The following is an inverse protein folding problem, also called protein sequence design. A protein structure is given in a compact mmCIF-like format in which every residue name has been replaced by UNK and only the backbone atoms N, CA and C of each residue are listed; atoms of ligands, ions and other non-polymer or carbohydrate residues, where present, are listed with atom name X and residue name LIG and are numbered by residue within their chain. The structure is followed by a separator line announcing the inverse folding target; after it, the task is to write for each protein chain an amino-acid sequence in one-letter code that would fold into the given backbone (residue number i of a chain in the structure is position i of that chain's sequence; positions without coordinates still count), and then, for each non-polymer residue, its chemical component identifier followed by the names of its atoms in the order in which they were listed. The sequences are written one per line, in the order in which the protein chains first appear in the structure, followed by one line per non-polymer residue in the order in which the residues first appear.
data_IF_073581417897
#
_entry.id   IF_073581417897
#
_cell.length_a   1.000
_cell.length_b   1.000
_cell.length_c   1.000
_cell.angle_alpha   90.00
_cell.angle_beta   90.00
_cell.angle_gamma   90.00
#
_symmetry.space_group_name_H-M   'P 1'
#
loop_
_entity.id
_entity.type
_entity.pdbx_description
1 polymer ?
#
# COMPACT_ATOMS: atom_id res chain seq x y z
N UNK A 1 40.07 21.36 -10.72
CA UNK A 1 39.97 21.96 -11.48
C UNK A 1 39.10 23.60 -10.89
N UNK A 2 40.09 24.57 -11.00
CA UNK A 2 39.26 26.08 -10.60
C UNK A 2 38.41 26.28 -11.81
N UNK A 3 37.10 26.53 -11.03
CA UNK A 3 35.90 27.12 -12.33
C UNK A 3 35.89 28.25 -12.97
N UNK A 4 36.78 28.63 -13.41
CA UNK A 4 37.24 29.91 -14.11
C UNK A 4 36.02 30.61 -14.40
N UNK A 5 35.21 31.22 -13.64
CA UNK A 5 33.76 32.01 -13.91
C UNK A 5 33.98 33.83 -14.64
N UNK A 6 33.31 33.22 -16.01
CA UNK A 6 33.30 34.88 -16.82
C UNK A 6 33.02 36.37 -16.44
N UNK A 7 33.52 37.27 -15.94
CA UNK A 7 33.15 38.15 -14.88
C UNK A 7 32.24 39.21 -16.41
N UNK A 8 31.13 38.97 -16.33
CA UNK A 8 29.82 39.88 -17.25
C UNK A 8 29.99 41.39 -16.98
N UNK A 9 30.03 41.58 -15.88
CA UNK A 9 30.04 43.00 -15.36
C UNK A 9 31.10 43.88 -14.61
N UNK A 10 31.71 44.19 -14.94
CA UNK A 10 33.49 44.13 -14.57
C UNK A 10 32.91 45.36 -13.00
N UNK A 11 32.54 46.61 -13.63
CA UNK A 11 32.20 47.52 -12.65
C UNK A 11 31.45 46.76 -11.36
N UNK A 12 30.48 45.99 -11.20
CA UNK A 12 29.79 45.39 -10.29
C UNK A 12 30.99 44.01 -9.62
N UNK A 13 31.46 43.34 -10.93
CA UNK A 13 32.94 42.64 -9.77
C UNK A 13 33.50 43.68 -9.05
N UNK A 14 34.65 44.42 -9.56
CA UNK A 14 35.08 45.40 -8.73
C UNK A 14 34.02 46.01 -7.42
N UNK A 15 33.28 46.11 -7.22
CA UNK A 15 32.50 46.42 -6.05
C UNK A 15 32.22 45.86 -5.08
N UNK A 16 32.04 43.93 -6.10
CA UNK A 16 32.02 43.34 -4.97
C UNK A 16 33.19 42.80 -4.26
N UNK A 17 34.53 43.20 -5.15
CA UNK A 17 36.08 42.60 -4.27
C UNK A 17 35.98 43.92 -3.37
N UNK A 18 35.65 45.28 -3.56
CA UNK A 18 35.92 46.08 -2.53
C UNK A 18 34.92 46.03 -1.20
N UNK A 19 33.92 45.47 -1.06
CA UNK A 19 33.13 45.10 -0.11
C UNK A 19 33.35 43.46 0.67
N UNK A 20 33.46 43.07 0.29
CA UNK A 20 33.61 41.29 0.74
C UNK A 20 35.22 41.18 0.88
N UNK A 21 36.55 41.43 0.32
CA UNK A 21 37.33 41.39 1.06
C UNK A 21 38.16 42.55 1.99
N UNK A 22 38.64 42.03 3.41
CA UNK A 22 39.15 43.02 4.06
C UNK A 22 40.34 43.42 3.41
N UNK A 23 40.50 43.25 2.29
CA UNK A 23 42.03 43.87 1.48
C UNK A 23 41.74 45.51 1.55
N UNK A 24 42.75 46.28 2.11
CA UNK A 24 43.22 47.60 1.73
C UNK A 24 42.99 48.12 0.63
N UNK A 25 42.03 49.03 0.03
CA UNK A 25 42.11 49.54 -1.61
C UNK A 25 43.05 50.48 -1.59
N UNK A 26 44.36 50.45 -2.29
CA UNK A 26 45.06 51.68 -2.33
C UNK A 26 44.85 52.32 -3.62
N UNK A 27 44.39 53.98 -4.04
CA UNK A 27 44.11 54.20 -5.02
C UNK A 27 44.87 55.08 -5.56
N UNK A 28 46.00 54.92 -6.30
CA UNK A 28 47.24 55.26 -6.93
C UNK A 28 47.13 56.40 -7.70
N UNK A 29 47.52 57.90 -6.98
CA UNK A 29 46.74 59.04 -7.98
C UNK A 29 45.53 59.75 -7.97
N UNK A 30 45.43 60.68 -8.43
CA UNK A 30 44.14 61.26 -7.95
C UNK A 30 42.87 61.55 -9.05
N UNK A 31 43.60 61.00 -10.33
CA UNK A 31 42.35 61.37 -11.67
C UNK A 31 41.49 59.84 -11.63
N UNK A 32 41.81 58.49 -10.71
CA UNK A 32 40.66 57.89 -10.57
C UNK A 32 40.28 57.70 -9.33
N UNK A 33 40.35 58.92 -8.62
CA UNK A 33 39.46 58.71 -7.19
C UNK A 33 37.80 58.74 -7.05
N UNK A 34 37.25 59.17 -8.48
CA UNK A 34 36.11 59.29 -8.25
C UNK A 34 34.99 57.92 -8.60
N UNK A 35 36.35 57.09 -9.81
CA UNK A 35 36.21 56.00 -9.54
C UNK A 35 36.20 54.84 -8.43
N UNK A 36 36.93 54.91 -7.43
CA UNK A 36 36.82 54.29 -5.85
C UNK A 36 35.46 54.68 -5.63
N UNK A 37 34.83 56.36 -5.14
CA UNK A 37 33.83 56.59 -4.74
C UNK A 37 32.80 55.83 -5.49
N UNK A 38 32.53 55.76 -6.53
CA UNK A 38 31.50 55.55 -7.31
C UNK A 38 31.28 53.60 -7.12
N UNK A 39 32.37 53.04 -6.94
CA UNK A 39 32.06 51.90 -6.49
C UNK A 39 31.93 51.47 -5.23
N UNK A 40 31.78 52.14 -4.23
CA UNK A 40 30.97 52.37 -2.64
C UNK A 40 29.51 52.73 -2.95
N UNK A 41 29.28 53.40 -4.25
CA UNK A 41 27.63 53.74 -4.15
C UNK A 41 26.79 52.92 -4.92
N UNK A 42 27.13 51.84 -5.00
CA UNK A 42 26.52 50.99 -6.08
C UNK A 42 25.48 49.35 -5.16
N UNK A 43 25.05 50.14 -5.22
CA UNK A 43 23.44 49.33 -3.87
C UNK A 43 23.68 48.00 -3.49
N UNK A 44 23.45 47.19 -2.59
CA UNK A 44 23.49 45.74 -2.31
C UNK A 44 22.07 44.98 -2.92
N UNK A 45 21.53 45.72 -3.89
CA UNK A 45 19.98 45.09 -3.98
C UNK A 45 20.42 45.16 -5.64
N UNK A 46 21.71 45.46 -6.48
CA UNK A 46 21.88 44.98 -7.50
C UNK A 46 22.72 43.76 -7.96
N UNK A 47 22.41 42.89 -8.34
CA UNK A 47 22.45 41.65 -7.97
C UNK A 47 23.85 41.04 -8.73
N UNK A 48 24.45 40.44 -8.27
CA UNK A 48 26.41 40.23 -8.72
C UNK A 48 26.10 38.82 -9.19
N UNK A 49 27.08 38.63 -10.35
CA UNK A 49 27.33 38.08 -11.02
C UNK A 49 27.20 36.32 -10.24
N UNK A 50 27.33 36.58 -8.74
CA UNK A 50 27.39 35.05 -8.33
C UNK A 50 26.09 34.72 -7.22
N UNK A 51 25.62 35.79 -7.45
CA UNK A 51 23.61 35.63 -7.21
C UNK A 51 22.91 34.93 -8.17
N UNK A 52 22.83 35.57 -9.45
CA UNK A 52 22.42 35.13 -10.11
C UNK A 52 22.55 33.65 -10.71
N UNK A 53 23.69 33.33 -10.34
CA UNK A 53 23.96 31.70 -10.79
C UNK A 53 23.47 30.94 -9.82
N UNK A 54 23.07 31.48 -8.54
CA UNK A 54 22.35 30.69 -7.52
C UNK A 54 20.65 31.14 -7.66
N UNK A 55 20.29 32.11 -8.00
CA UNK A 55 18.87 32.58 -8.41
C UNK A 55 18.63 31.40 -9.23
N UNK A 56 19.41 31.30 -10.67
CA UNK A 56 19.32 30.76 -12.02
C UNK A 56 19.52 28.57 -11.55
N UNK A 57 20.44 28.38 -10.29
CA UNK A 57 20.20 27.18 -9.94
C UNK A 57 19.04 26.55 -8.98
N UNK A 58 18.69 27.63 -8.34
CA UNK A 58 17.89 27.59 -7.33
C UNK A 58 16.65 27.76 -8.46
N UNK A 59 16.03 28.39 -9.34
CA UNK A 59 15.18 28.72 -10.40
C UNK A 59 14.78 26.85 -10.98
N UNK A 60 16.29 26.81 -11.72
CA UNK A 60 16.21 25.27 -11.89
C UNK A 60 15.66 23.74 -11.56
N UNK A 61 16.03 23.96 -9.79
CA UNK A 61 16.12 22.86 -8.97
C UNK A 61 14.62 22.75 -9.27
N UNK A 62 13.89 23.91 -8.76
CA UNK A 62 12.12 24.14 -8.59
C UNK A 62 11.90 24.04 -9.53
N UNK A 63 11.91 23.88 -11.01
CA UNK A 63 11.19 23.65 -11.88
C UNK A 63 11.48 21.83 -11.63
N UNK A 64 12.51 21.57 -11.72
CA UNK A 64 12.64 19.79 -11.51
C UNK A 64 12.06 19.27 -10.76
N UNK A 65 12.44 20.06 -9.81
CA UNK A 65 11.32 19.38 -8.23
C UNK A 65 9.64 19.76 -8.67
N UNK A 66 9.08 20.38 -9.57
CA UNK A 66 8.10 20.44 -10.15
C UNK A 66 7.31 19.77 -11.08
N UNK A 67 8.47 18.88 -12.01
CA UNK A 67 8.18 18.14 -12.77
C UNK A 67 8.53 17.65 -12.53
N UNK A 68 9.11 16.80 -11.37
CA UNK A 68 9.25 15.30 -10.74
C UNK A 68 7.66 15.03 -10.07
N UNK A 69 7.59 16.39 -9.27
CA UNK A 69 6.09 16.14 -9.12
C UNK A 69 4.95 15.64 -9.44
N UNK A 70 5.07 16.74 -10.76
CA UNK A 70 3.69 16.02 -12.09
C UNK A 70 3.73 14.70 -12.21
N UNK A 71 4.82 14.47 -12.37
CA UNK A 71 5.20 12.90 -12.80
C UNK A 71 4.29 11.85 -11.76
N UNK A 72 5.02 12.04 -10.61
CA UNK A 72 5.22 11.20 -9.58
C UNK A 72 3.05 11.40 -9.17
N UNK A 73 2.71 12.86 -9.47
CA UNK A 73 0.92 13.30 -9.10
C UNK A 73 0.27 12.15 -10.55
N UNK A 74 1.01 12.32 -12.19
CA UNK A 74 0.21 11.59 -13.26
C UNK A 74 0.19 9.92 -12.91
N UNK A 75 1.29 9.18 -12.26
CA UNK A 75 1.44 7.83 -12.07
C UNK A 75 0.65 7.41 -11.27
N UNK A 76 0.04 8.27 -10.11
CA UNK A 76 -0.93 8.06 -9.16
C UNK A 76 -2.23 7.95 -9.64
N UNK A 77 -2.57 9.16 -10.23
CA UNK A 77 -4.08 9.18 -10.90
C UNK A 77 -4.04 7.79 -11.76
N UNK A 78 -2.89 7.68 -12.93
CA UNK A 78 -3.14 6.19 -13.68
C UNK A 78 -3.46 5.11 -13.11
N UNK A 79 -2.70 5.13 -11.69
CA UNK A 79 -2.82 3.87 -10.52
C UNK A 79 -4.29 3.66 -9.95
N UNK A 80 -5.10 5.03 -9.88
CA UNK A 80 -5.86 5.38 -9.15
C UNK A 80 -7.42 5.03 -10.18
N UNK A 81 -7.08 5.49 -11.06
CA UNK A 81 -7.77 5.04 -12.21
C UNK A 81 -7.11 3.68 -12.23
N UNK A 82 -7.50 3.19 -13.04
CA UNK A 82 -7.38 1.31 -13.60
C UNK A 82 -7.59 0.59 -11.96
N UNK A 83 -7.65 0.99 -10.84
CA UNK A 83 -7.45 0.41 -9.57
C UNK A 83 -6.37 -0.81 -9.16
N UNK A 84 -5.28 -0.15 -9.64
CA UNK A 84 -3.85 -1.33 -9.70
C UNK A 84 -3.26 -1.67 -8.52
N UNK A 85 -3.18 -2.89 -8.27
CA UNK A 85 -2.96 -3.81 -6.83
C UNK A 85 -1.25 -4.60 -7.32
N UNK A 86 -1.36 -4.15 -7.93
CA UNK A 86 0.30 -4.92 -8.55
C UNK A 86 0.63 -4.21 -9.96
N UNK A 87 1.85 -4.32 -10.14
CA UNK A 87 2.29 -3.78 -11.56
C UNK A 87 1.84 -4.77 -12.69
N UNK A 88 1.83 -5.75 -12.60
CA UNK A 88 1.63 -6.88 -13.95
C UNK A 88 0.02 -6.40 -13.78
N UNK A 89 -1.15 -6.01 -12.88
CA UNK A 89 -2.56 -5.65 -13.28
C UNK A 89 -2.64 -3.98 -13.72
N UNK A 90 -1.85 -3.44 -13.39
CA UNK A 90 -1.60 -2.11 -14.10
C UNK A 90 -0.94 -1.91 -15.27
N UNK A 91 -0.27 -2.95 -15.80
CA UNK A 91 0.57 -3.38 -17.15
C UNK A 91 -0.18 -4.15 -18.08
N UNK A 92 -0.87 -4.98 -17.70
CA UNK A 92 -2.48 -5.26 -18.14
C UNK A 92 -3.66 -4.63 -18.80
N UNK A 93 -3.89 -3.48 -17.47
CA UNK A 93 -4.84 -2.39 -18.46
C UNK A 93 -4.55 -1.71 -19.10
N UNK A 94 -3.44 -1.50 -19.02
CA UNK A 94 -2.87 -0.19 -20.17
C UNK A 94 -2.84 -0.42 -21.37
N UNK A 95 -3.20 0.23 -22.19
CA UNK A 95 -3.22 0.11 -23.89
C UNK A 95 -1.67 0.57 -24.42
N UNK A 96 -1.61 -0.28 -25.14
CA UNK A 96 -0.37 -0.17 -26.16
C UNK A 96 0.37 1.41 -26.29
N UNK A 97 -0.70 2.44 -26.62
CA UNK A 97 -0.40 3.50 -26.48
C UNK A 97 -0.30 4.40 -25.52
N UNK A 98 -0.88 4.13 -24.64
CA UNK A 98 -0.81 4.58 -23.40
C UNK A 98 0.31 4.14 -22.64
N UNK A 99 0.87 2.79 -22.92
CA UNK A 99 2.43 2.25 -22.35
C UNK A 99 3.32 3.10 -23.24
N UNK A 100 3.33 3.66 -24.70
CA UNK A 100 4.36 4.35 -25.27
C UNK A 100 4.46 5.54 -24.39
N UNK A 101 3.49 6.12 -24.36
CA UNK A 101 3.17 7.49 -23.65
C UNK A 101 3.95 7.29 -22.30
N UNK A 102 3.82 6.64 -21.76
CA UNK A 102 3.94 6.45 -20.33
C UNK A 102 5.74 6.28 -20.41
N UNK A 103 5.94 5.49 -21.52
CA UNK A 103 7.55 5.35 -21.46
C UNK A 103 8.18 6.69 -22.39
N UNK A 104 7.95 7.74 -22.85
CA UNK A 104 7.97 8.60 -23.69
C UNK A 104 7.99 9.77 -22.22
N UNK A 105 7.34 9.65 -21.50
CA UNK A 105 7.48 10.68 -20.17
C UNK A 105 8.25 10.21 -19.22
N UNK A 106 8.28 8.61 -18.36
CA UNK A 106 8.99 8.70 -17.37
C UNK A 106 10.25 8.20 -17.96
N UNK A 107 10.66 7.14 -19.12
CA UNK A 107 11.71 6.84 -19.78
C UNK A 107 11.71 5.56 -19.12
N UNK A 108 13.08 4.36 -19.15
CA UNK A 108 13.12 3.10 -18.79
C UNK A 108 12.96 2.75 -17.05
N UNK A 109 12.60 3.91 -16.58
CA UNK A 109 12.55 3.42 -14.82
C UNK A 109 10.97 4.06 -14.55
N UNK A 110 10.05 4.17 -15.33
CA UNK A 110 8.92 4.19 -15.26
C UNK A 110 8.18 3.08 -14.43
N UNK A 111 8.43 1.66 -14.36
CA UNK A 111 8.10 0.27 -13.36
C UNK A 111 8.76 0.78 -11.92
N UNK A 112 9.90 1.51 -11.77
CA UNK A 112 9.95 1.58 -10.08
C UNK A 112 8.62 2.93 -9.52
N UNK A 113 9.05 3.70 -10.31
CA UNK A 113 7.77 4.53 -10.14
C UNK A 113 6.40 4.09 -10.14
N UNK A 114 6.02 3.28 -11.17
CA UNK A 114 4.46 2.61 -10.81
C UNK A 114 4.67 1.91 -9.29
N UNK A 115 5.97 1.26 -9.36
CA UNK A 115 5.72 -0.03 -7.88
C UNK A 115 5.63 0.82 -6.84
N UNK A 116 6.39 2.48 -6.73
CA UNK A 116 6.16 3.03 -5.53
C UNK A 116 4.88 3.89 -5.47
N UNK A 117 4.32 4.18 -6.65
CA UNK A 117 2.73 4.60 -6.63
C UNK A 117 1.62 3.40 -5.89
N UNK A 118 2.05 2.47 -6.89
CA UNK A 118 1.42 1.05 -6.49
C UNK A 118 1.22 0.72 -4.53
N UNK A 119 2.31 0.84 -3.97
CA UNK A 119 2.84 0.53 -2.69
C UNK A 119 1.85 1.98 -1.60
N UNK A 120 2.44 3.24 -2.54
CA UNK A 120 1.50 4.01 -1.91
C UNK A 120 -0.12 4.19 -1.70
N UNK A 121 -0.18 3.56 -2.74
CA UNK A 121 -1.68 3.49 -3.19
C UNK A 121 -2.36 2.43 -2.37
N UNK A 122 -2.37 1.23 -2.21
CA UNK A 122 -2.30 0.09 -1.30
C UNK A 122 -2.54 0.36 0.01
N UNK A 123 -1.32 1.08 0.54
CA UNK A 123 -1.21 1.41 1.70
C UNK A 123 -2.01 2.79 2.42
N UNK A 124 -2.56 3.61 1.21
CA UNK A 124 -3.58 4.23 1.90
C UNK A 124 -4.63 3.56 2.03
N UNK A 125 -5.07 2.30 1.26
CA UNK A 125 -5.96 1.83 1.67
C UNK A 125 -6.31 1.12 2.40
N UNK A 126 -4.90 -0.03 2.73
CA UNK A 126 -4.95 -0.56 4.09
C UNK A 126 -5.15 0.19 5.78
N UNK A 127 -4.29 1.85 5.47
CA UNK A 127 -4.94 2.47 6.39
C UNK A 127 -6.22 2.42 6.95
N UNK A 128 -7.08 2.96 5.54
CA UNK A 128 -8.46 3.01 5.30
C UNK A 128 -9.50 2.33 5.93
N UNK A 129 -9.23 0.91 5.46
CA UNK A 129 -9.49 -0.59 6.12
C UNK A 129 -9.34 -0.78 7.57
N UNK A 130 -8.20 -0.43 7.91
CA UNK A 130 -7.63 -0.79 9.43
C UNK A 130 -8.75 0.01 10.33
N UNK A 131 -8.69 1.23 9.52
CA UNK A 131 -9.40 2.44 10.66
C UNK A 131 -10.73 1.79 11.15
N UNK A 132 -11.45 1.97 9.52
CA UNK A 132 -13.10 1.13 9.78
C UNK A 132 -13.91 0.02 10.13
N UNK A 133 -15.03 0.20 10.48
CA UNK A 133 -15.56 -1.19 10.97
C UNK A 133 -15.78 -1.84 9.64
N UNK A 134 -16.50 -3.16 9.68
CA UNK A 134 -17.04 -3.84 9.04
C UNK A 134 -18.45 -3.19 8.08
N UNK A 135 -19.43 -2.59 9.08
CA UNK A 135 -20.09 -2.54 8.53
C UNK A 135 -19.61 -0.63 7.52
N UNK A 136 -18.93 0.37 7.60
CA UNK A 136 -18.53 1.18 6.90
C UNK A 136 -17.90 0.89 5.48
N UNK A 137 -16.93 -0.39 6.00
CA UNK A 137 -16.44 -0.81 4.74
C UNK A 137 -17.41 -1.52 3.32
N UNK A 138 -18.65 -2.08 4.09
CA UNK A 138 -19.85 -2.54 3.55
C UNK A 138 -20.21 -0.92 2.48
N UNK A 139 -20.90 -0.38 3.26
CA UNK A 139 -21.67 1.00 3.16
C UNK A 139 -20.18 2.10 2.16
N UNK A 140 -18.80 1.64 2.02
CA UNK A 140 -18.26 2.18 1.31
C UNK A 140 -18.31 1.33 -0.47
N UNK A 141 -17.89 2.33 -1.40
CA UNK A 141 -17.74 2.09 -2.69
C UNK A 141 -16.23 1.31 -2.84
N UNK A 142 -15.71 0.31 -1.93
CA UNK A 142 -14.29 0.06 -1.92
C UNK A 142 -14.54 -0.86 -2.71
N UNK A 143 -15.49 -1.65 -3.50
CA UNK A 143 -15.40 -2.35 -4.78
C UNK A 143 -14.53 -2.52 -5.67
N UNK A 144 -14.02 -3.66 -6.68
CA UNK A 144 -13.86 -3.36 -7.83
C UNK A 144 -14.84 -2.86 -8.50
N UNK A 145 -13.90 -1.93 -9.28
CA UNK A 145 -14.83 -0.72 -10.23
C UNK A 145 -15.81 -1.44 -11.24
N UNK A 146 -16.39 -2.91 -10.82
CA UNK A 146 -16.59 -3.50 -11.40
C UNK A 146 -18.45 -4.51 -11.03
N UNK A 147 -18.42 -3.60 -9.62
CA UNK A 147 -19.37 -3.45 -8.90
C UNK A 147 -20.11 -2.46 -8.18
N UNK A 148 -21.02 -1.92 -8.76
CA UNK A 148 -21.29 -0.33 -7.46
C UNK A 148 -22.56 -1.19 -6.60
N UNK A 149 -22.88 -0.38 -5.38
CA UNK A 149 -23.38 -0.81 -4.51
C UNK A 149 -24.73 -1.04 -5.33
N UNK A 150 -25.36 -1.96 -4.87
CA UNK A 150 -26.68 -1.92 -5.33
C UNK A 150 -27.91 -1.02 -4.82
N UNK A 151 -28.49 -0.83 -5.61
CA UNK A 151 -29.71 0.03 -4.72
C UNK A 151 -30.76 -0.44 -4.22
N UNK A 152 -30.85 -2.17 -4.85
CA UNK A 152 -31.99 -2.56 -4.19
C UNK A 152 -31.22 -4.26 -3.99
N UNK A 153 -31.42 -4.41 -2.45
CA UNK A 153 -30.54 -5.64 -2.01
C UNK A 153 -31.71 -6.96 -1.84
N UNK A 154 -32.91 -6.51 -2.22
CA UNK A 154 -34.10 -7.60 -1.79
C UNK A 154 -33.97 -9.23 -2.39
N UNK A 155 -33.22 -9.07 -3.60
CA UNK A 155 -33.16 -10.66 -4.32
C UNK A 155 -31.27 -10.79 -3.65
N UNK A 156 -30.52 -10.44 -3.10
CA UNK A 156 -28.65 -11.07 -2.32
C UNK A 156 -30.05 -11.22 -0.97
N UNK A 157 -30.87 -10.66 -0.57
CA UNK A 157 -30.89 -10.78 0.99
C UNK A 157 -32.02 -11.91 0.82
N UNK A 158 -32.72 -12.28 -0.33
CA UNK A 158 -33.92 -13.26 -0.59
C UNK A 158 -32.88 -14.89 -0.60
N UNK A 159 -31.58 -14.53 -1.55
CA UNK A 159 -30.78 -15.29 -1.75
C UNK A 159 -30.08 -15.76 -0.29
N UNK A 160 -29.40 -14.75 0.23
CA UNK A 160 -29.17 -15.11 1.61
C UNK A 160 -29.79 -16.04 2.41
N UNK A 161 -31.00 -15.86 2.48
CA UNK A 161 -32.13 -16.29 3.18
C UNK A 161 -32.39 -18.01 2.73
N UNK A 162 -32.32 -17.71 1.84
CA UNK A 162 -32.27 -19.40 0.75
C UNK A 162 -31.18 -20.26 1.46
N UNK A 163 -29.82 -19.78 1.46
CA UNK A 163 -28.57 -20.19 1.51
C UNK A 163 -28.40 -20.92 3.02
N UNK A 164 -29.07 -19.58 4.06
CA UNK A 164 -28.87 -20.01 5.59
C UNK A 164 -30.09 -21.07 5.63
N UNK A 165 -30.68 -21.36 5.32
CA UNK A 165 -32.27 -22.10 5.49
C UNK A 165 -32.01 -23.74 5.15
N UNK A 166 -31.29 -23.60 3.91
CA UNK A 166 -31.26 -24.96 3.45
C UNK A 166 -29.93 -25.39 3.91
N UNK A 167 -28.97 -24.54 4.51
CA UNK A 167 -27.75 -25.19 5.66
C UNK A 167 -27.91 -25.28 6.76
N UNK A 168 -29.78 -25.09 6.79
CA UNK A 168 -30.05 -25.15 8.81
C UNK A 168 -29.15 -24.06 9.71
N UNK A 169 -28.70 -22.99 8.83
CA UNK A 169 -27.92 -22.30 10.07
C UNK A 169 -28.88 -20.46 10.36
N UNK A 170 -28.65 -20.20 11.95
CA UNK A 170 -28.78 -19.01 11.83
C UNK A 170 -28.45 -17.85 11.08
N UNK A 171 -29.22 -17.22 10.25
CA UNK A 171 -28.63 -16.57 9.87
C UNK A 171 -27.85 -15.18 10.67
N UNK A 172 -28.68 -14.79 11.80
CA UNK A 172 -28.49 -13.70 12.45
C UNK A 172 -26.80 -13.95 13.48
N UNK A 173 -26.94 -15.08 14.12
CA UNK A 173 -26.13 -16.09 14.29
C UNK A 173 -24.71 -15.61 13.83
N UNK A 174 -24.81 -16.23 12.25
CA UNK A 174 -23.86 -15.99 11.35
C UNK A 174 -23.29 -14.85 11.26
N UNK A 175 -24.36 -14.28 10.85
CA UNK A 175 -23.56 -12.39 10.52
C UNK A 175 -23.14 -11.76 11.67
N UNK A 176 -23.25 -12.45 13.41
CA UNK A 176 -23.02 -11.99 14.43
C UNK A 176 -21.85 -11.97 14.30
N UNK A 177 -21.20 -13.46 14.52
CA UNK A 177 -20.09 -13.91 14.41
C UNK A 177 -19.29 -13.42 13.13
N UNK A 178 -19.58 -13.33 12.04
CA UNK A 178 -18.90 -12.68 11.21
C UNK A 178 -18.42 -11.03 11.57
N UNK A 179 -19.32 -10.59 11.60
CA UNK A 179 -19.03 -8.89 12.17
C UNK A 179 -17.93 -8.91 13.53
N UNK A 180 -18.58 -9.59 14.22
CA UNK A 180 -17.17 -10.30 15.23
C UNK A 180 -16.01 -10.23 14.76
N UNK A 181 -15.40 -11.44 14.06
CA UNK A 181 -13.98 -11.68 13.11
C UNK A 181 -13.78 -10.70 12.84
N UNK A 182 -14.47 -9.62 11.52
CA UNK A 182 -14.06 -8.80 10.75
C UNK A 182 -13.67 -7.50 11.54
N UNK A 183 -14.38 -7.31 12.15
CA UNK A 183 -13.61 -6.38 13.47
C UNK A 183 -13.31 -6.29 14.56
N UNK A 184 -12.62 -7.90 14.56
CA UNK A 184 -11.25 -8.52 15.52
C UNK A 184 -11.78 -8.10 17.13
N UNK A 185 -13.05 -8.03 17.31
CA UNK A 185 -13.21 -7.53 18.83
C UNK A 185 -13.39 -8.60 19.77
N UNK A 186 -12.92 -9.83 19.05
CA UNK A 186 -13.08 -11.27 20.11
C UNK A 186 -11.30 -11.43 20.22
N UNK A 187 -10.86 -11.40 21.39
CA UNK A 187 -9.96 -12.10 22.08
C UNK A 187 -9.55 -13.16 21.70
N UNK A 188 -8.61 -14.04 21.10
CA UNK A 188 -8.54 -15.07 21.07
C UNK A 188 -9.43 -16.19 20.07
N UNK A 189 -10.37 -15.25 19.50
CA UNK A 189 -11.40 -16.22 18.35
C UNK A 189 -11.10 -15.13 17.32
N UNK A 190 -11.01 -15.51 16.13
CA UNK A 190 -10.56 -14.68 14.82
C UNK A 190 -10.14 -15.07 13.92
N UNK A 191 -10.88 -16.18 13.66
CA UNK A 191 -11.47 -16.94 12.22
C UNK A 191 -13.54 -17.21 12.58
N UNK A 192 -12.97 -16.88 10.82
CA UNK A 192 -14.51 -17.44 10.66
C UNK A 192 -14.38 -18.94 9.45
N UNK A 193 -14.71 -20.13 9.95
CA UNK A 193 -14.62 -20.84 9.20
C UNK A 193 -15.92 -21.78 8.49
N UNK A 194 -16.00 -22.34 7.35
CA UNK A 194 -17.12 -22.56 6.60
C UNK A 194 -16.38 -24.33 6.45
N UNK A 195 -17.75 -25.21 6.94
CA UNK A 195 -17.23 -26.40 6.51
C UNK A 195 -18.13 -27.01 5.07
N UNK A 196 -17.82 -28.02 4.69
CA UNK A 196 -18.57 -29.07 3.68
C UNK A 196 -18.60 -29.10 2.50
N UNK A 197 -19.12 -29.98 1.86
CA UNK A 197 -18.61 -30.36 0.24
C UNK A 197 -18.44 -29.57 -0.60
N UNK A 198 -17.87 -30.18 -1.42
CA UNK A 198 -17.86 -28.93 -3.02
C UNK A 198 -18.91 -28.64 -3.20
N UNK A 199 -19.02 -27.50 -4.62
CA UNK A 199 -20.17 -26.89 -4.59
C UNK A 199 -21.25 -26.39 -3.82
N UNK A 200 -20.69 -26.23 -2.58
CA UNK A 200 -21.99 -25.59 -1.64
C UNK A 200 -22.37 -24.49 -1.07
N UNK A 201 -21.36 -23.64 -2.11
CA UNK A 201 -21.16 -22.20 -2.20
C UNK A 201 -20.19 -21.45 -1.28
N UNK A 202 -19.71 -21.82 -0.60
CA UNK A 202 -18.57 -21.43 0.71
C UNK A 202 -17.54 -20.31 0.21
N UNK A 203 -16.53 -21.01 -0.96
CA UNK A 203 -16.34 -20.09 -1.77
C UNK A 203 -16.45 -19.08 -2.17
N UNK A 204 -17.58 -19.17 -2.73
CA UNK A 204 -18.55 -17.69 -3.26
C UNK A 204 -19.05 -16.53 -2.23
N UNK A 205 -19.00 -17.72 -0.83
CA UNK A 205 -20.18 -16.83 0.08
C UNK A 205 -18.92 -15.95 0.79
N UNK A 206 -17.59 -16.48 0.91
CA UNK A 206 -16.40 -15.70 1.87
C UNK A 206 -15.54 -14.61 0.21
N UNK A 207 -15.90 -15.19 -0.87
CA UNK A 207 -15.11 -14.28 -1.57
C UNK A 207 -15.74 -12.72 -2.10
N UNK A 208 -17.03 -13.11 -2.00
CA UNK A 208 -18.03 -11.25 -1.88
C UNK A 208 -17.90 -10.63 -0.84
N UNK A 209 -17.38 -11.38 0.73
CA UNK A 209 -16.99 -10.54 1.35
C UNK A 209 -15.57 -10.18 1.16
N UNK A 210 -14.61 -10.94 1.01
CA UNK A 210 -13.01 -10.95 0.83
C UNK A 210 -12.66 -9.93 -0.65
N UNK A 211 -13.54 -9.72 -1.42
CA UNK A 211 -13.64 -8.83 -2.58
C UNK A 211 -13.21 -7.17 -2.35
N UNK A 212 -13.89 -6.80 -0.77
CA UNK A 212 -14.10 -5.64 -0.27
C UNK A 212 -12.92 -5.07 0.25
N UNK A 213 -11.85 -5.93 0.47
CA UNK A 213 -10.63 -5.97 1.09
C UNK A 213 -9.27 -6.57 0.55
N UNK A 214 -8.01 -5.36 0.32
CA UNK A 214 -7.25 -6.17 0.42
C UNK A 214 -6.73 -7.25 1.01
N UNK A 215 -6.82 -8.48 0.25
CA UNK A 215 -6.96 -9.84 1.49
C UNK A 215 -5.49 -10.57 0.66
N UNK A 216 -4.91 -10.96 1.63
CA UNK A 216 -3.87 -12.42 1.58
C UNK A 216 -4.22 -13.66 1.36
N UNK A 217 -3.36 -14.70 0.56
CA UNK A 217 -4.01 -16.27 0.85
C UNK A 217 -2.59 -16.74 1.13
N UNK A 218 -3.23 -17.83 2.07
CA UNK A 218 -2.11 -19.12 2.00
C UNK A 218 -2.63 -20.25 0.83
N UNK A 219 -0.94 -20.66 0.66
CA UNK A 219 -0.89 -21.88 -0.20
C UNK A 219 -1.06 -22.77 0.46
N UNK A 220 -1.94 -23.96 0.07
CA UNK A 220 -1.93 -25.10 0.35
C UNK A 220 -0.60 -26.24 0.24
N UNK A 221 0.29 -25.62 -0.34
CA UNK A 221 1.97 -26.27 -0.11
C UNK A 221 2.35 -25.97 1.09
N UNK A 222 2.26 -24.92 2.23
CA UNK A 222 2.68 -24.57 3.12
C UNK A 222 3.63 -25.14 3.83
N UNK A 223 3.69 -27.06 4.22
CA UNK A 223 3.94 -27.53 4.78
C UNK A 223 5.46 -28.03 4.09
N UNK A 224 6.01 -27.28 2.69
CA UNK A 224 7.40 -27.49 2.20
C UNK A 224 7.99 -25.77 2.59
N UNK A 225 7.44 -24.96 3.27
CA UNK A 225 7.66 -24.04 3.03
C UNK A 225 7.58 -22.86 4.74
N UNK A 226 8.64 -22.22 5.31
CA UNK A 226 8.64 -21.69 6.37
C UNK A 226 7.96 -20.40 5.90
N UNK A 227 7.80 -19.95 4.71
CA UNK A 227 7.34 -18.55 3.92
C UNK A 227 6.00 -18.89 3.84
N UNK A 228 5.02 -19.50 4.44
CA UNK A 228 3.42 -19.92 4.67
C UNK A 228 2.63 -18.73 4.32
N UNK A 229 2.93 -17.64 5.30
CA UNK A 229 1.77 -16.71 5.37
C UNK A 229 2.61 -15.61 5.47
N UNK A 230 3.87 -14.97 4.69
CA UNK A 230 4.18 -14.18 4.04
C UNK A 230 3.03 -13.36 2.80
N UNK A 231 2.43 -14.00 2.08
CA UNK A 231 1.49 -13.31 1.67
C UNK A 231 0.47 -12.32 2.24
N UNK A 232 0.19 -12.81 3.69
CA UNK A 232 -0.41 -11.75 4.54
C UNK A 232 0.22 -11.20 5.18
N UNK A 233 1.53 -10.90 4.62
CA UNK A 233 2.09 -9.19 4.61
C UNK A 233 1.41 -7.92 4.25
N UNK A 234 1.60 -6.60 4.91
CA UNK A 234 0.50 -5.34 4.57
C UNK A 234 -1.20 -6.34 4.02
N UNK A 235 -1.76 -7.16 4.25
CA UNK A 235 -3.17 -7.09 4.05
C UNK A 235 -3.77 -6.75 5.48
N UNK A 236 -5.32 -6.53 5.08
CA UNK A 236 -6.26 -6.32 5.65
C UNK A 236 -6.88 -7.34 6.38
N UNK A 237 -7.20 -8.72 5.72
CA UNK A 237 -7.82 -10.06 5.55
C UNK A 237 -6.93 -10.98 5.03
N UNK A 238 -6.98 -12.29 5.72
CA UNK A 238 -6.48 -13.50 5.57
C UNK A 238 -7.56 -14.50 4.68
N UNK A 239 -7.57 -14.96 3.72
CA UNK A 239 -8.35 -16.16 2.91
C UNK A 239 -7.33 -16.69 2.49
N UNK A 240 -8.38 -17.94 3.02
CA UNK A 240 -8.07 -19.46 3.07
C UNK A 240 -8.79 -20.74 2.38
N UNK A 241 -8.38 -21.18 1.26
CA UNK A 241 -9.37 -22.15 0.50
C UNK A 241 -8.38 -23.33 0.74
N UNK A 242 -9.39 -24.34 1.44
CA UNK A 242 -8.69 -25.51 2.23
C UNK A 242 -7.29 -25.58 2.47
N UNK A 243 -6.98 -24.87 3.57
CA UNK A 243 -5.55 -24.77 4.08
C UNK A 243 -5.38 -26.31 4.84
N UNK A 244 -3.90 -26.29 4.83
CA UNK A 244 -3.69 -27.93 5.55
C UNK A 244 -3.00 -27.36 6.47
N UNK A 245 -3.48 -27.73 7.71
CA UNK A 245 -2.71 -27.51 9.02
C UNK A 245 -2.51 -29.08 9.30
N UNK A 246 -0.91 -28.91 9.71
CA UNK A 246 -0.08 -29.66 9.88
C UNK A 246 0.51 -29.77 11.57
N UNK A 247 0.73 -30.61 11.75
CA UNK A 247 1.95 -30.39 13.21
C UNK A 247 3.08 -29.78 13.17
N UNK A 248 3.35 -29.37 12.31
CA UNK A 248 4.79 -28.83 12.05
C UNK A 248 4.40 -27.03 11.96
N UNK A 249 2.90 -26.77 11.94
CA UNK A 249 2.78 -25.66 11.04
C UNK A 249 1.48 -24.86 12.01
N UNK A 250 0.96 -25.90 12.58
CA UNK A 250 -0.37 -26.33 13.79
C UNK A 250 0.00 -24.68 14.92
N UNK A 251 1.03 -24.46 15.51
CA UNK A 251 1.69 -23.55 16.30
C UNK A 251 1.44 -22.16 15.75
N UNK A 252 1.96 -21.73 14.42
CA UNK A 252 1.45 -20.78 13.51
C UNK A 252 0.15 -20.10 13.52
N UNK A 253 -0.65 -21.16 13.19
CA UNK A 253 -2.31 -21.35 13.00
C UNK A 253 -2.86 -20.88 14.28
N UNK A 254 -1.98 -21.63 15.29
CA UNK A 254 -2.92 -21.15 16.97
C UNK A 254 -2.78 -19.60 16.90
N UNK A 255 -1.73 -18.99 16.88
CA UNK A 255 -1.65 -17.27 17.05
C UNK A 255 -1.72 -16.59 15.82
N UNK A 256 -1.88 -16.96 14.64
CA UNK A 256 -3.02 -16.31 13.52
C UNK A 256 -4.68 -16.25 13.92
N UNK A 257 -4.85 -17.38 14.13
CA UNK A 257 -6.27 -17.66 14.33
C UNK A 257 -6.59 -17.29 16.14
N UNK A 258 -5.72 -17.06 16.81
CA UNK A 258 -5.86 -16.68 17.66
C UNK A 258 -5.80 -14.83 18.05
N UNK A 259 -5.52 -14.73 16.57
CA UNK A 259 -5.72 -13.06 16.63
C UNK A 259 -4.30 -12.55 17.09
N UNK A 260 -3.25 -13.01 17.56
CA UNK A 260 -2.01 -12.31 18.32
C UNK A 260 -1.42 -11.64 17.03
N UNK A 261 -0.10 -10.76 17.48
CA UNK A 261 0.76 -10.63 16.61
C UNK A 261 1.81 -11.51 16.92
N UNK A 262 2.43 -11.96 15.74
CA UNK A 262 3.44 -12.80 15.72
C UNK A 262 4.75 -12.24 14.64
N UNK A 263 6.00 -12.57 14.81
CA UNK A 263 6.72 -12.97 14.11
C UNK A 263 7.31 -13.89 13.19
N UNK A 264 6.89 -13.36 11.61
CA UNK A 264 6.95 -14.72 10.47
C UNK A 264 8.42 -14.23 9.46
N UNK A 265 8.70 -15.53 9.07
CA UNK A 265 9.69 -15.44 8.02
C UNK A 265 9.48 -14.81 6.33
N UNK A 266 10.07 -13.78 6.25
CA UNK A 266 10.62 -13.32 5.17
C UNK A 266 11.46 -14.00 3.98
N UNK A 267 11.28 -13.98 2.46
CA UNK A 267 12.52 -14.51 1.63
C UNK A 267 13.13 -13.27 1.57
N UNK A 268 14.08 -13.72 1.35
CA UNK A 268 15.46 -12.53 1.13
C UNK A 268 15.38 -11.90 2.22
N UNK A 269 14.78 -11.64 3.41
CA UNK A 269 14.85 -10.17 4.22
C UNK A 269 14.62 -10.59 5.76
N UNK A 270 14.88 -9.65 6.45
CA UNK A 270 14.52 -10.46 7.89
C UNK A 270 13.27 -10.49 7.79
N UNK A 271 13.09 -11.11 9.70
CA UNK A 271 11.41 -11.60 9.89
C UNK A 271 10.90 -10.12 9.79
N UNK A 272 8.77 -10.12 9.73
CA UNK A 272 8.33 -9.32 10.21
C UNK A 272 7.00 -9.71 11.32
N UNK A 273 6.84 -8.52 11.96
CA UNK A 273 5.52 -8.78 12.38
C UNK A 273 4.49 -8.71 11.48
N UNK A 274 3.68 -9.90 11.89
CA UNK A 274 2.67 -9.99 11.35
C UNK A 274 1.36 -9.46 12.25
N UNK A 275 0.66 -8.55 11.71
CA UNK A 275 0.16 -7.75 12.63
C UNK A 275 -1.69 -8.58 12.39
N UNK A 276 -2.62 -8.39 13.20
CA UNK A 276 -4.11 -8.88 14.02
C UNK A 276 -4.67 -8.68 12.31
N UNK A 277 -5.29 -10.00 11.60
CA UNK A 277 -5.87 -10.10 10.94
C UNK A 277 -7.02 -10.53 10.41
N UNK A 278 -8.04 -10.54 10.38
CA UNK A 278 -9.33 -11.23 10.57
C UNK A 278 -9.21 -12.83 9.48
N UNK A 279 -9.65 -13.72 9.62
CA UNK A 279 -9.03 -14.74 8.85
C UNK A 279 -10.66 -15.88 8.29
N UNK A 280 -10.62 -15.83 6.76
CA UNK A 280 -12.26 -16.37 6.74
C UNK A 280 -11.20 -17.73 6.21
N UNK A 281 -11.56 -18.68 6.04
CA UNK A 281 -11.91 -20.01 5.96
C UNK A 281 -12.66 -20.85 5.30
N UNK A 282 -12.31 -21.48 4.21
CA UNK A 282 -13.31 -22.52 3.79
C UNK A 282 -12.45 -23.73 3.40
N UNK A 283 -13.61 -24.66 4.00
CA UNK A 283 -12.59 -26.69 3.48
C UNK A 283 -14.07 -27.48 3.55
N UNK A 284 -13.36 -28.33 2.84
CA UNK A 284 -13.88 -29.61 2.21
C UNK A 284 -14.23 -30.66 4.10
N UNK A 285 -12.87 -31.19 4.30
CA UNK A 285 -12.70 -31.37 5.25
C UNK A 285 -12.85 -30.96 6.55
N UNK A 286 -13.03 -31.69 7.72
CA UNK A 286 -12.66 -31.04 9.03
C UNK A 286 -11.39 -30.54 9.22
N UNK A 287 -11.15 -28.61 9.70
CA UNK A 287 -10.10 -27.93 9.51
C UNK A 287 -8.66 -28.85 10.06
N UNK A 288 -9.45 -29.50 10.76
CA UNK A 288 -8.11 -30.17 12.27
C UNK A 288 -7.59 -31.95 11.92
N UNK A 289 -8.11 -32.02 10.60
CA UNK A 289 -7.61 -33.16 9.95
C UNK A 289 -6.50 -34.09 9.81
N UNK A 290 -5.64 -33.81 9.81
CA UNK A 290 -4.05 -33.42 9.97
C UNK A 290 -3.06 -33.23 11.46
N UNK A 291 -4.35 -32.73 12.23
CA UNK A 291 -3.71 -32.14 13.80
C UNK A 291 -3.79 -33.27 14.86
N UNK A 292 -3.25 -33.13 15.92
CA UNK A 292 -3.52 -33.82 16.98
C UNK A 292 -4.86 -33.36 18.34
N UNK A 293 -5.40 -34.44 18.61
CA UNK A 293 -7.05 -34.04 19.23
C UNK A 293 -6.47 -32.92 20.28
N UNK A 294 -5.65 -32.50 21.06
CA UNK A 294 -5.41 -31.90 21.81
C UNK A 294 -5.41 -30.42 21.21
N UNK A 295 -4.66 -30.32 19.94
CA UNK A 295 -3.94 -29.22 19.44
C UNK A 295 -4.97 -28.87 18.11
N UNK A 296 -6.11 -29.81 17.74
CA UNK A 296 -7.37 -29.32 17.26
C UNK A 296 -8.59 -28.63 18.38
N UNK A 297 -8.93 -29.37 19.25
CA UNK A 297 -9.49 -28.40 20.10
C UNK A 297 -9.00 -27.09 20.08
N UNK A 298 -8.06 -26.41 20.13
CA UNK A 298 -7.33 -25.22 20.48
C UNK A 298 -7.55 -24.91 19.38
N UNK A 299 -7.75 -25.30 18.00
CA UNK A 299 -7.82 -24.86 16.55
C UNK A 299 -9.53 -24.45 17.05
N UNK A 300 -9.98 -24.87 17.11
CA UNK A 300 -11.57 -25.01 16.79
C UNK A 300 -11.94 -24.02 17.81
N UNK A 301 -11.70 -23.73 18.93
CA UNK A 301 -11.90 -22.57 19.98
C UNK A 301 -11.53 -21.50 19.36
N UNK A 302 -10.91 -21.23 18.52
CA UNK A 302 -10.53 -20.20 17.55
C UNK A 302 -11.27 -19.74 16.86
N UNK A 303 -11.85 -20.57 16.27
CA UNK A 303 -12.52 -20.59 15.25
C UNK A 303 -14.38 -20.63 15.81
N UNK A 304 -15.07 -19.38 14.95
CA UNK A 304 -16.79 -19.47 14.73
C UNK A 304 -16.56 -20.25 13.55
N UNK A 305 -17.54 -21.42 13.60
CA UNK A 305 -17.45 -22.65 12.38
C UNK A 305 -18.96 -22.96 12.27
N UNK A 306 -19.25 -22.70 11.00
CA UNK A 306 -20.68 -23.30 10.39
C UNK A 306 -20.55 -24.87 9.36
N UNK A 307 -21.14 -25.40 9.46
CA UNK A 307 -21.27 -26.16 8.59
C UNK A 307 -22.16 -26.47 7.36
N UNK A 308 -21.64 -26.28 6.24
CA UNK A 308 -22.64 -26.10 5.05
C UNK A 308 -22.67 -27.51 4.35
N UNK A 309 -24.04 -28.17 4.41
CA UNK A 309 -24.29 -29.52 4.47
C UNK A 309 -25.21 -30.17 3.14
N UNK A 310 -25.41 -28.97 1.92
CA UNK A 310 -26.41 -29.48 1.25
C UNK A 310 -25.72 -30.38 0.39
N UNK A 311 -27.24 -31.49 0.53
CA UNK A 311 -26.87 -32.54 -0.22
C UNK A 311 -27.86 -32.34 -1.54
#
# INVERSE_FOLDING_TARGET
MATVQPVVNWNHFAAYLVRAAQTPIICIGKKLQHLKEDLYMVPRERKDCATLLRDERGSRQKHNNITRKRRLDLMRELVTAYDARSYNELYMRLSVEHTDDIYAEYGPTWKETADHAITNYCKKIIIEQQTMTFDEILHSNHHSRTCQHPGNTIDGERWLDQLMSVNNINKKEMLHSLTLVMNKTMKRKNAFVIEGPTTTGKTLFVKLIAENYVYGTVQRSGDHSQFFLMNLLNKTLALMEEPRITQLTVNDFKELLGGNPFDIHVKHQKDERLETLPVLITTNNRLTYYVLDNDAKAILERCFYYKFTVK
#
